data_IF_533130372647
#
_entry.id   IF_533130372647
#
_cell.length_a   1.000
_cell.length_b   1.000
_cell.length_c   1.000
_cell.angle_alpha   90.00
_cell.angle_beta   90.00
_cell.angle_gamma   90.00
#
_symmetry.space_group_name_H-M   'P 1'
#
loop_
_entity.id
_entity.type
_entity.pdbx_description
1 polymer ?
#
# COMPACT_ATOMS: atom_id res chain seq x y z
N UNK A 1 42.28 12.63 -14.95
CA UNK A 1 41.49 12.58 -13.70
C UNK A 1 41.50 10.97 -13.28
N UNK A 2 41.55 10.86 -12.47
CA UNK A 2 41.16 9.10 -11.67
C UNK A 2 39.47 9.71 -11.71
N UNK A 3 38.98 8.88 -11.95
CA UNK A 3 37.44 8.75 -11.45
C UNK A 3 37.27 8.40 -10.17
N UNK A 4 36.12 9.15 -10.08
CA UNK A 4 35.59 9.23 -8.82
C UNK A 4 34.36 9.42 -8.23
N UNK A 5 33.67 8.49 -7.25
CA UNK A 5 32.07 9.17 -7.16
C UNK A 5 32.10 9.88 -5.61
N UNK A 6 31.04 9.97 -5.59
CA UNK A 6 30.38 11.22 -4.62
C UNK A 6 29.21 10.34 -4.15
N UNK A 7 29.68 10.03 -2.20
CA UNK A 7 28.63 9.22 -1.61
C UNK A 7 28.12 10.53 -0.97
N UNK A 8 26.48 10.40 -0.38
CA UNK A 8 26.36 11.28 0.53
C UNK A 8 25.86 10.36 1.83
N UNK A 9 25.28 11.17 2.80
CA UNK A 9 25.13 10.38 4.16
C UNK A 9 24.26 12.27 4.97
N UNK A 10 23.04 11.97 5.37
CA UNK A 10 22.74 13.08 5.55
C UNK A 10 23.18 14.40 4.48
N UNK A 11 23.84 15.39 5.55
CA UNK A 11 24.44 16.46 4.38
C UNK A 11 25.93 16.41 4.45
N UNK A 12 26.61 15.13 4.46
CA UNK A 12 28.11 14.99 4.41
C UNK A 12 28.14 14.39 2.82
N UNK A 13 28.75 15.29 1.78
CA UNK A 13 29.28 14.31 0.70
C UNK A 13 30.43 14.42 0.88
N UNK A 14 31.27 13.04 0.13
CA UNK A 14 32.57 13.03 -0.12
C UNK A 14 32.35 12.10 -1.51
N UNK A 15 33.33 12.40 -2.38
CA UNK A 15 34.26 11.90 -3.68
C UNK A 15 35.33 11.17 -3.33
N UNK A 16 34.89 9.89 -3.51
CA UNK A 16 35.68 8.67 -3.27
C UNK A 16 36.50 8.16 -4.24
N UNK A 17 37.60 7.62 -4.65
CA UNK A 17 38.39 7.30 -6.05
C UNK A 17 37.45 5.99 -6.47
N UNK A 18 37.00 5.60 -7.33
CA UNK A 18 36.60 4.12 -8.01
C UNK A 18 37.65 4.02 -8.73
N UNK A 19 37.52 2.09 -8.06
CA UNK A 19 38.36 1.44 -8.93
C UNK A 19 37.97 0.64 -10.28
N UNK A 20 39.20 0.25 -11.20
CA UNK A 20 38.41 -0.92 -12.04
C UNK A 20 39.03 -2.37 -11.84
N UNK A 21 37.74 -3.18 -12.56
CA UNK A 21 37.91 -4.34 -12.39
C UNK A 21 38.81 -4.71 -13.25
N UNK A 22 39.59 -5.55 -13.04
CA UNK A 22 40.56 -6.05 -14.08
C UNK A 22 40.14 -7.14 -14.77
N UNK A 23 39.23 -7.80 -14.91
CA UNK A 23 38.55 -8.54 -15.52
C UNK A 23 37.71 -8.23 -16.63
N UNK A 24 36.59 -7.23 -15.94
CA UNK A 24 35.74 -6.42 -16.83
C UNK A 24 36.07 -5.06 -17.28
N UNK A 25 36.70 -4.72 -16.75
CA UNK A 25 37.22 -3.17 -17.14
C UNK A 25 36.29 -1.96 -16.31
N UNK A 26 35.20 -2.62 -15.71
CA UNK A 26 33.97 -1.80 -15.16
C UNK A 26 34.57 -1.24 -14.29
N UNK A 27 34.04 0.22 -13.73
CA UNK A 27 34.55 1.51 -12.63
C UNK A 27 33.75 0.96 -11.25
N UNK A 28 34.13 0.56 -10.44
CA UNK A 28 33.43 0.16 -9.10
C UNK A 28 33.93 1.16 -7.84
N UNK A 29 32.87 1.02 -6.78
CA UNK A 29 33.33 1.43 -5.38
C UNK A 29 33.54 0.17 -4.75
N UNK A 30 34.57 0.24 -3.63
CA UNK A 30 34.20 -1.04 -2.67
C UNK A 30 33.88 -0.39 -1.32
N UNK A 31 32.95 -1.26 -0.93
CA UNK A 31 32.44 -0.95 0.12
C UNK A 31 33.27 -0.78 2.11
N UNK A 32 34.53 -1.57 1.83
CA UNK A 32 35.65 -0.85 2.53
C UNK A 32 35.97 0.56 2.57
N UNK A 33 36.17 0.74 1.38
CA UNK A 33 36.53 1.79 1.12
C UNK A 33 35.55 3.45 1.28
N UNK A 34 34.45 2.92 1.59
CA UNK A 34 33.25 4.00 1.69
C UNK A 34 33.05 3.81 3.10
N UNK A 35 33.09 2.79 3.92
CA UNK A 35 33.16 1.92 5.20
C UNK A 35 34.13 3.52 6.08
N UNK A 36 35.28 3.38 5.36
CA UNK A 36 36.87 4.93 6.08
C UNK A 36 36.05 5.95 6.33
N UNK A 37 34.99 6.40 5.13
CA UNK A 37 34.06 7.55 5.74
C UNK A 37 32.48 7.70 6.05
N UNK A 38 31.95 6.59 6.21
CA UNK A 38 30.70 6.41 6.63
C UNK A 38 30.89 5.01 6.91
N UNK A 39 31.21 4.82 8.37
CA UNK A 39 31.46 3.48 9.29
C UNK A 39 30.24 3.03 9.22
N UNK A 40 28.68 3.30 9.26
CA UNK A 40 27.33 2.67 9.42
C UNK A 40 26.81 2.54 8.35
N UNK A 41 27.53 2.84 6.97
CA UNK A 41 26.51 2.69 5.57
C UNK A 41 26.43 1.35 5.20
N UNK A 42 25.26 0.77 5.21
CA UNK A 42 25.18 -0.81 4.66
C UNK A 42 24.06 -0.75 3.35
N UNK A 43 23.18 0.35 3.27
CA UNK A 43 22.23 0.47 2.31
C UNK A 43 22.80 1.69 1.18
N UNK A 44 22.82 1.81 0.03
CA UNK A 44 23.04 2.75 -1.11
C UNK A 44 21.49 2.92 -2.11
N UNK A 45 21.74 4.00 -2.18
CA UNK A 45 20.36 4.39 -3.61
C UNK A 45 20.67 5.69 -4.58
N UNK A 46 20.75 5.51 -5.47
CA UNK A 46 20.84 6.15 -6.41
C UNK A 46 19.28 6.97 -7.21
N UNK A 47 18.80 7.89 -7.29
CA UNK A 47 17.57 8.33 -7.54
C UNK A 47 16.10 7.84 -7.23
N UNK A 48 16.14 7.48 -5.79
CA UNK A 48 15.09 6.48 -4.98
C UNK A 48 15.32 4.90 -5.61
N UNK A 49 15.75 4.49 -6.17
CA UNK A 49 16.88 3.33 -6.48
C UNK A 49 17.72 2.56 -5.64
N UNK A 50 17.32 1.27 -4.91
CA UNK A 50 18.69 1.22 -4.03
C UNK A 50 19.25 -0.39 -4.85
N UNK A 51 20.87 0.07 -4.80
CA UNK A 51 21.43 -0.45 -5.46
C UNK A 51 22.00 -2.19 -4.82
N UNK A 52 21.87 -2.95 -5.49
CA UNK A 52 22.75 -4.16 -5.31
C UNK A 52 23.76 -4.15 -5.46
N UNK A 53 24.37 -5.07 -4.49
CA UNK A 53 25.87 -5.18 -4.42
C UNK A 53 26.47 -5.77 -6.05
N UNK A 54 27.04 -5.89 -6.70
CA UNK A 54 27.68 -6.32 -7.74
C UNK A 54 27.97 -8.28 -8.08
N UNK A 55 27.55 -8.69 -8.75
CA UNK A 55 27.85 -9.93 -8.34
C UNK A 55 28.97 -10.89 -9.57
N UNK A 56 29.34 -12.03 -9.96
CA UNK A 56 30.03 -12.09 -10.20
C UNK A 56 29.57 -13.41 -11.60
N UNK A 57 30.26 -14.35 -12.17
CA UNK A 57 29.30 -14.64 -13.55
C UNK A 57 28.05 -16.11 -12.71
N UNK A 58 28.87 -16.35 -11.66
CA UNK A 58 28.25 -17.47 -10.94
C UNK A 58 26.83 -16.82 -9.64
N UNK A 59 26.37 -15.77 -10.06
CA UNK A 59 25.70 -14.98 -9.48
C UNK A 59 26.04 -15.15 -7.98
N UNK A 60 27.02 -14.69 -7.34
CA UNK A 60 27.69 -14.79 -6.01
C UNK A 60 28.27 -13.15 -6.33
N UNK A 61 27.54 -12.47 -4.90
CA UNK A 61 28.27 -10.96 -4.61
C UNK A 61 29.51 -11.54 -4.61
N UNK A 62 30.25 -10.36 -5.18
CA UNK A 62 31.76 -10.15 -5.03
C UNK A 62 32.29 -10.18 -3.80
N UNK A 63 33.57 -10.62 -2.89
CA UNK A 63 34.15 -10.24 -1.70
C UNK A 63 35.21 -9.58 -2.12
N UNK A 64 35.91 -8.71 -1.33
CA UNK A 64 34.42 -7.87 -0.38
C UNK A 64 33.74 -6.90 -1.52
N UNK A 65 32.58 -6.88 -0.60
CA UNK A 65 31.47 -6.32 -1.87
C UNK A 65 31.55 -4.44 -2.68
N UNK A 66 30.95 -4.97 -3.94
CA UNK A 66 31.50 -3.44 -4.72
C UNK A 66 30.07 -3.28 -4.93
N UNK A 67 29.86 -1.84 -5.18
CA UNK A 67 28.82 -1.16 -5.86
C UNK A 67 29.13 -0.70 -7.12
N UNK A 68 28.46 -0.45 -8.20
CA UNK A 68 28.62 -0.03 -9.63
C UNK A 68 28.96 1.76 -9.22
N UNK A 69 29.80 1.95 -10.24
CA UNK A 69 30.07 3.29 -10.28
C UNK A 69 29.07 3.86 -11.55
N UNK A 70 28.25 5.11 -10.65
CA UNK A 70 27.45 6.08 -11.61
C UNK A 70 27.72 7.53 -11.37
N UNK A 71 28.75 7.51 -12.96
CA UNK A 71 29.08 8.91 -13.11
C UNK A 71 28.40 10.20 -12.98
N UNK A 72 28.21 11.09 -12.90
CA UNK A 72 27.47 12.31 -12.42
C UNK A 72 26.08 12.30 -11.21
N UNK A 73 25.98 11.19 -10.84
CA UNK A 73 25.19 11.00 -9.68
C UNK A 73 26.02 10.93 -8.26
N UNK A 74 24.73 11.02 -7.46
CA UNK A 74 25.17 10.71 -6.02
C UNK A 74 24.62 10.10 -5.09
N UNK A 75 25.51 8.84 -5.28
CA UNK A 75 24.97 7.58 -4.02
C UNK A 75 24.48 8.00 -2.64
N UNK A 76 23.37 7.85 -2.23
CA UNK A 76 22.76 8.23 -1.25
C UNK A 76 22.99 7.17 0.30
N UNK A 77 23.47 7.25 1.04
CA UNK A 77 24.10 5.98 2.07
C UNK A 77 22.78 6.33 3.14
N UNK A 78 22.16 5.19 3.30
CA UNK A 78 21.05 4.83 4.29
C UNK A 78 21.75 4.00 5.32
N UNK A 79 21.60 4.11 6.90
CA UNK A 79 22.10 3.64 8.13
C UNK A 79 20.55 3.34 8.43
N UNK A 80 20.57 1.87 8.79
CA UNK A 80 19.66 2.02 9.53
C UNK A 80 19.65 2.10 10.60
N UNK A 81 18.26 2.90 11.26
CA UNK A 81 18.16 3.31 12.61
C UNK A 81 18.10 1.97 13.44
N UNK A 82 19.21 1.91 13.93
CA UNK A 82 19.04 0.79 15.17
C UNK A 82 18.22 0.72 15.86
N UNK A 83 16.98 0.58 16.05
CA UNK A 83 16.49 0.21 17.35
C UNK A 83 16.80 0.01 18.67
N UNK A 84 17.08 1.32 19.26
CA UNK A 84 17.75 1.17 20.65
C UNK A 84 16.14 0.92 21.00
N UNK A 85 15.99 -0.37 21.51
CA UNK A 85 15.53 -0.68 22.34
C UNK A 85 15.23 0.42 24.06
N UNK A 86 14.41 0.99 24.00
CA UNK A 86 14.51 1.49 25.52
C UNK A 86 14.44 0.85 26.60
N UNK A 87 15.47 0.51 27.01
CA UNK A 87 15.52 -0.17 28.63
C UNK A 87 15.27 0.67 29.73
N UNK A 88 14.34 1.46 29.86
CA UNK A 88 13.58 1.86 30.98
C UNK A 88 13.56 0.54 32.22
N UNK A 89 14.02 1.11 33.42
CA UNK A 89 13.96 0.47 34.51
C UNK A 89 12.99 0.30 35.12
N UNK A 90 11.90 -0.85 35.26
CA UNK A 90 10.50 -0.96 35.77
C UNK A 90 10.95 -0.70 37.11
N UNK A 91 9.91 0.75 37.57
CA UNK A 91 9.94 1.24 39.19
C UNK A 91 9.19 0.10 39.80
N UNK A 92 9.79 -0.75 41.11
CA UNK A 92 8.24 -1.67 41.67
C UNK A 92 7.59 -0.56 42.64
N UNK A 93 6.55 -0.45 42.72
CA UNK A 93 5.55 0.18 43.16
C UNK A 93 4.76 -0.65 44.46
N UNK A 94 5.28 -1.05 45.63
CA UNK A 94 4.18 -1.65 46.65
C UNK A 94 3.61 -0.82 47.70
N UNK A 95 2.38 -1.29 47.29
CA UNK A 95 1.39 -1.31 48.60
C UNK A 95 1.64 -0.43 50.15
N UNK A 96 0.07 0.59 50.15
CA UNK A 96 0.01 -0.04 51.41
C UNK A 96 -0.78 1.50 51.92
N UNK A 97 -1.60 1.68 52.10
CA UNK A 97 -2.75 2.11 53.65
C UNK A 97 -3.92 2.82 53.44
N UNK A 98 -4.68 1.72 54.28
CA UNK A 98 -6.28 2.54 54.06
C UNK A 98 -6.56 3.94 55.51
N UNK A 99 -7.32 4.43 55.20
CA UNK A 99 -8.95 4.91 56.27
C UNK A 99 -8.64 6.39 56.72
N UNK A 100 -9.49 7.27 56.71
CA UNK A 100 -10.22 7.99 57.49
C UNK A 100 -11.26 8.77 57.20
N UNK A 101 -12.64 8.14 57.24
CA UNK A 101 -13.88 8.93 57.37
C UNK A 101 -13.65 10.90 58.07
N UNK A 102 -14.39 11.64 57.07
CA UNK A 102 -14.32 13.24 57.53
C UNK A 102 -15.23 13.94 56.79
N UNK A 103 -16.45 14.39 57.28
CA UNK A 103 -17.93 15.20 56.90
C UNK A 103 -17.07 16.10 56.54
N UNK A 104 -18.03 17.26 55.81
CA UNK A 104 -18.48 18.39 55.72
C UNK A 104 -18.29 19.62 55.02
N UNK A 105 -19.00 20.56 53.96
CA UNK A 105 -19.17 21.64 53.94
C UNK A 105 -19.13 22.08 52.35
N UNK A 106 -20.25 22.90 51.43
CA UNK A 106 -19.61 23.17 50.55
C UNK A 106 -19.58 24.67 50.72
N UNK A 107 -18.66 25.44 49.95
CA UNK A 107 -18.44 26.82 49.83
C UNK A 107 -17.72 27.32 48.65
N UNK A 108 -18.60 27.88 47.60
CA UNK A 108 -18.17 28.96 46.97
C UNK A 108 -16.79 30.10 47.39
N UNK A 109 -16.16 30.19 46.19
CA UNK A 109 -15.55 31.70 46.00
C UNK A 109 -14.39 31.45 44.81
N UNK A 110 -14.39 32.08 43.92
CA UNK A 110 -13.22 31.70 42.65
C UNK A 110 -12.23 32.88 43.23
N UNK A 111 -11.13 32.32 42.55
CA UNK A 111 -10.27 33.45 42.10
C UNK A 111 -8.88 32.73 41.44
N UNK A 112 -8.48 33.28 40.18
CA UNK A 112 -7.33 33.44 39.80
C UNK A 112 -6.07 32.65 39.12
N UNK A 113 -5.57 32.75 38.38
CA UNK A 113 -3.98 32.07 37.35
C UNK A 113 -4.31 30.55 37.68
N UNK A 114 -3.33 29.51 37.09
CA UNK A 114 -2.64 30.56 35.86
C UNK A 114 -2.01 29.57 34.61
N UNK A 115 -1.80 29.80 33.99
CA UNK A 115 -1.35 29.14 31.97
C UNK A 115 -0.18 28.24 32.84
N UNK A 116 -0.80 26.91 32.55
CA UNK A 116 0.27 26.15 32.71
C UNK A 116 0.63 24.94 31.55
N UNK A 117 1.79 24.57 31.00
CA UNK A 117 2.14 23.98 29.61
C UNK A 117 1.90 22.58 29.68
N UNK A 118 1.04 22.02 29.12
CA UNK A 118 1.26 20.68 29.13
C UNK A 118 1.51 20.08 27.53
N UNK A 119 2.98 19.61 27.61
CA UNK A 119 3.48 18.71 26.92
C UNK A 119 3.18 17.20 27.16
N UNK A 120 2.37 17.25 26.32
CA UNK A 120 1.85 15.77 25.75
C UNK A 120 2.73 15.26 24.66
N UNK A 121 3.43 13.97 25.30
CA UNK A 121 4.01 12.67 25.10
C UNK A 121 3.43 11.96 24.18
N UNK A 122 3.87 11.24 22.54
CA UNK A 122 3.08 10.55 21.83
C UNK A 122 4.18 9.31 21.61
N UNK A 123 4.14 8.17 21.64
CA UNK A 123 4.47 6.36 21.37
C UNK A 123 3.99 6.28 19.99
N UNK A 124 5.18 5.78 19.28
CA UNK A 124 5.25 5.51 17.87
C UNK A 124 4.99 4.38 17.82
N UNK A 125 4.02 3.50 16.69
CA UNK A 125 3.15 2.35 15.96
C UNK A 125 3.67 2.26 15.09
N UNK A 126 4.74 1.43 14.52
CA UNK A 126 5.16 1.33 12.98
C UNK A 126 4.10 0.13 12.50
N UNK A 127 3.96 0.70 11.36
CA UNK A 127 3.13 -0.76 9.82
C UNK A 127 4.35 -0.52 9.51
N UNK A 128 4.85 -2.12 8.73
CA UNK A 128 5.53 -2.66 8.00
C UNK A 128 4.79 -2.13 6.28
N UNK A 129 5.69 -2.01 5.37
CA UNK A 129 4.98 -2.25 3.94
C UNK A 129 5.47 -3.87 3.31
N UNK A 130 4.49 -4.48 2.47
CA UNK A 130 4.90 -5.63 2.03
C UNK A 130 5.94 -5.57 0.95
N UNK A 131 7.07 -6.49 0.27
CA UNK A 131 7.53 -6.19 -1.11
C UNK A 131 6.40 -7.01 -1.91
N UNK A 132 6.40 -6.60 -3.07
CA UNK A 132 5.94 -7.16 -4.31
C UNK A 132 7.24 -7.39 -5.22
N UNK A 133 7.15 -9.13 -5.44
CA UNK A 133 8.16 -9.26 -6.35
C UNK A 133 7.29 -9.88 -7.67
N UNK A 134 7.71 -8.90 -8.63
CA UNK A 134 7.58 -9.42 -9.91
C UNK A 134 8.54 -10.74 -10.44
N UNK A 135 7.47 -11.66 -10.98
CA UNK A 135 8.12 -13.01 -11.39
C UNK A 135 7.85 -13.03 -12.67
N UNK A 136 8.76 -13.04 -13.67
CA UNK A 136 9.17 -13.38 -14.92
C UNK A 136 9.37 -14.70 -15.33
N UNK A 137 7.98 -15.20 -16.08
CA UNK A 137 7.83 -16.57 -16.85
C UNK A 137 8.44 -16.52 -18.56
N UNK A 138 9.54 -17.05 -18.47
CA UNK A 138 10.21 -17.87 -19.47
C UNK A 138 9.97 -18.75 -19.25
N UNK A 139 9.00 -19.83 -20.98
CA UNK A 139 8.97 -20.84 -21.15
C UNK A 139 9.91 -21.78 -22.05
N UNK A 140 10.39 -23.09 -21.78
CA UNK A 140 11.10 -23.68 -22.35
C UNK A 140 11.42 -24.68 -21.98
N UNK A 141 11.40 -25.69 -22.66
CA UNK A 141 11.18 -27.30 -22.03
C UNK A 141 12.39 -27.95 -23.22
N UNK A 142 13.08 -28.64 -21.98
CA UNK A 142 13.64 -30.38 -22.40
C UNK A 142 13.81 -31.06 -21.53
N UNK A 143 14.31 -32.40 -21.97
CA UNK A 143 14.25 -33.73 -20.66
C UNK A 143 15.72 -34.10 -20.65
N UNK A 144 15.82 -33.80 -18.95
CA UNK A 144 16.15 -35.90 -18.65
C UNK A 144 16.43 -35.47 -17.11
N UNK A 145 16.59 -37.10 -16.61
CA UNK A 145 16.50 -37.30 -15.06
C UNK A 145 17.60 -37.21 -14.00
N UNK A 146 17.33 -37.58 -12.77
CA UNK A 146 17.91 -38.03 -11.39
C UNK A 146 19.25 -37.23 -11.49
N UNK A 147 18.91 -36.69 -10.05
CA UNK A 147 19.42 -36.83 -8.60
C UNK A 147 19.16 -36.70 -8.03
N UNK A 148 19.37 -37.61 -6.44
CA UNK A 148 18.71 -37.55 -5.21
C UNK A 148 19.38 -35.93 -4.61
N UNK A 149 18.93 -34.53 -4.36
CA UNK A 149 19.66 -33.70 -3.52
C UNK A 149 18.80 -33.54 -2.08
N UNK A 150 18.88 -33.74 -0.94
CA UNK A 150 18.54 -33.34 0.14
C UNK A 150 17.71 -31.94 0.39
N UNK A 151 16.70 -31.46 0.51
CA UNK A 151 16.58 -30.20 0.79
C UNK A 151 16.39 -29.92 2.45
N UNK A 152 17.14 -29.00 2.47
CA UNK A 152 16.76 -28.08 3.85
C UNK A 152 15.72 -27.15 3.62
N UNK A 153 15.39 -26.86 5.11
CA UNK A 153 13.98 -26.12 5.02
C UNK A 153 14.33 -24.76 5.65
N UNK A 154 13.97 -23.65 4.31
CA UNK A 154 14.67 -22.07 4.48
C UNK A 154 13.74 -21.87 5.95
N UNK A 155 14.27 -21.41 7.32
CA UNK A 155 14.04 -20.51 7.98
C UNK A 155 12.61 -19.61 7.73
N UNK A 156 11.40 -20.03 8.54
CA UNK A 156 10.35 -19.05 8.63
C UNK A 156 10.21 -18.38 10.20
N UNK A 157 10.91 -17.18 10.47
CA UNK A 157 10.79 -16.66 11.97
C UNK A 157 9.79 -16.13 11.76
N UNK A 158 9.79 -15.70 13.61
CA UNK A 158 8.41 -15.33 13.89
C UNK A 158 6.90 -15.98 13.89
N UNK A 159 6.72 -17.49 14.30
CA UNK A 159 5.97 -17.77 15.32
C UNK A 159 6.54 -18.39 16.40
N UNK A 160 7.38 -17.85 17.00
CA UNK A 160 7.61 -18.80 18.50
C UNK A 160 7.24 -18.05 19.81
N UNK A 161 5.91 -18.69 19.90
CA UNK A 161 5.25 -18.26 21.21
C UNK A 161 4.11 -19.43 21.40
N UNK A 162 4.00 -20.11 22.41
CA UNK A 162 3.19 -20.98 23.38
C UNK A 162 3.04 -22.44 22.01
N UNK A 163 3.55 -22.84 21.75
CA UNK A 163 4.00 -24.72 21.95
C UNK A 163 3.84 -24.73 23.51
N UNK A 164 2.83 -24.85 24.36
CA UNK A 164 2.17 -25.21 25.59
C UNK A 164 2.71 -26.95 25.46
N UNK A 165 3.78 -27.10 26.25
CA UNK A 165 5.16 -28.31 26.24
C UNK A 165 3.62 -29.36 26.53
N UNK A 166 3.63 -30.32 26.05
CA UNK A 166 2.80 -31.27 25.38
C UNK A 166 3.71 -32.87 26.47
N UNK A 167 5.00 -32.33 26.67
CA UNK A 167 5.75 -33.04 27.69
C UNK A 167 5.60 -33.11 29.33
N UNK A 168 4.54 -31.94 29.94
CA UNK A 168 4.31 -32.11 31.37
C UNK A 168 3.27 -33.20 31.22
N UNK A 169 2.24 -32.99 30.68
CA UNK A 169 1.07 -34.07 31.32
C UNK A 169 1.73 -35.60 31.42
N UNK A 170 2.45 -35.75 29.72
CA UNK A 170 2.55 -37.48 29.72
C UNK A 170 3.72 -38.04 30.57
N UNK A 171 4.35 -36.90 31.36
CA UNK A 171 5.10 -37.44 32.71
C UNK A 171 4.46 -38.22 33.91
N UNK A 172 3.61 -37.02 34.08
CA UNK A 172 2.51 -37.26 35.11
C UNK A 172 1.76 -38.71 34.77
N UNK A 173 1.23 -39.00 33.92
CA UNK A 173 0.65 -40.29 33.30
C UNK A 173 1.41 -41.32 33.68
N UNK A 174 2.72 -41.09 33.44
CA UNK A 174 3.97 -42.05 33.28
C UNK A 174 4.40 -42.27 34.90
N UNK A 175 4.16 -41.40 35.56
CA UNK A 175 4.38 -41.69 37.29
C UNK A 175 3.12 -42.41 37.66
N UNK A 176 2.00 -41.87 37.23
CA UNK A 176 0.91 -42.83 37.60
C UNK A 176 0.49 -44.37 37.58
N UNK A 177 1.09 -44.56 35.86
CA UNK A 177 1.74 -46.10 35.54
C UNK A 177 2.08 -46.89 36.53
N UNK A 178 3.61 -46.20 36.55
CA UNK A 178 4.62 -46.88 37.74
C UNK A 178 4.39 -46.56 39.41
N UNK A 179 3.41 -46.13 39.59
CA UNK A 179 2.40 -46.31 41.07
C UNK A 179 2.07 -47.28 40.86
N UNK A 180 0.64 -47.69 39.72
CA UNK A 180 -0.50 -48.94 39.33
C UNK A 180 0.70 -49.87 39.69
N UNK A 181 1.74 -50.06 38.93
CA UNK A 181 2.21 -51.19 38.79
C UNK A 181 2.74 -52.01 39.92
N UNK A 182 3.43 -51.26 41.00
CA UNK A 182 3.79 -51.13 42.04
C UNK A 182 2.93 -51.43 43.27
N UNK A 183 1.69 -51.24 43.24
CA UNK A 183 0.22 -51.85 43.95
C UNK A 183 -0.20 -52.70 43.50
N UNK A 184 0.29 -52.95 42.03
CA UNK A 184 -0.09 -54.48 41.76
C UNK A 184 1.24 -55.77 42.46
N UNK A 185 1.73 -55.41 42.12
CA UNK A 185 2.66 -56.04 42.40
C UNK A 185 2.70 -56.50 44.02
N UNK A 186 2.57 -55.63 44.87
CA UNK A 186 2.00 -55.48 46.58
C UNK A 186 0.86 -56.50 46.94
N UNK A 187 -0.17 -56.31 45.53
CA UNK A 187 -1.32 -57.00 45.78
C UNK A 187 -1.82 -58.19 45.52
N UNK A 188 -0.40 -58.61 45.11
CA UNK A 188 0.08 -60.45 44.44
C UNK A 188 0.61 -60.86 45.57
N UNK A 189 2.00 -59.77 46.33
CA UNK A 189 2.13 -60.44 47.42
C UNK A 189 1.95 -60.68 48.57
N UNK A 190 0.62 -60.02 48.80
CA UNK A 190 -0.48 -59.81 49.69
C UNK A 190 -1.61 -60.26 49.99
N UNK A 191 -1.70 -61.72 49.18
CA UNK A 191 -2.38 -62.90 49.12
C UNK A 191 -3.14 -63.84 50.37
N UNK A 192 -1.89 -63.89 50.96
CA UNK A 192 -1.74 -65.14 51.60
C UNK A 192 -1.87 -64.12 53.71
N UNK A 193 -1.55 -63.20 53.96
CA UNK A 193 -1.77 -63.09 55.29
C UNK A 193 -2.56 -61.91 55.67
N UNK A 194 -2.94 -60.87 55.19
CA UNK A 194 -3.90 -59.80 55.86
C UNK A 194 -5.14 -59.14 55.16
N UNK A 195 -6.65 -59.30 55.48
CA UNK A 195 -7.38 -58.79 54.77
C UNK A 195 -7.99 -57.29 54.87
N UNK A 196 -7.44 -56.96 56.09
CA UNK A 196 -7.56 -55.49 55.80
C UNK A 196 -6.32 -54.35 54.98
N UNK A 197 -5.32 -54.84 54.85
CA UNK A 197 -4.10 -53.76 53.79
C UNK A 197 -4.46 -54.43 52.67
N UNK A 198 -5.09 -55.73 52.17
CA UNK A 198 -5.37 -55.85 50.91
C UNK A 198 -6.48 -54.94 49.94
N UNK A 199 -7.47 -54.86 51.39
CA UNK A 199 -8.53 -53.83 51.29
C UNK A 199 -7.90 -52.50 50.79
N UNK A 200 -7.65 -51.90 51.45
CA UNK A 200 -6.47 -50.59 51.20
C UNK A 200 -6.02 -50.55 50.24
N UNK A 201 -5.00 -51.26 49.94
CA UNK A 201 -4.61 -51.25 48.38
C UNK A 201 -5.48 -51.56 47.30
N UNK A 202 -6.18 -52.03 47.47
CA UNK A 202 -7.55 -52.10 46.30
C UNK A 202 -8.57 -50.74 46.16
N UNK A 203 -8.30 -49.82 47.49
CA UNK A 203 -8.95 -48.63 47.39
C UNK A 203 -7.87 -47.75 46.52
N UNK A 204 -6.93 -47.65 47.25
CA UNK A 204 -5.69 -47.22 46.46
C UNK A 204 -5.77 -47.77 44.93
N UNK A 205 -5.93 -48.22 44.08
CA UNK A 205 -5.82 -48.74 42.93
C UNK A 205 -7.00 -47.98 42.65
N UNK A 206 -7.96 -48.46 42.84
CA UNK A 206 -9.09 -47.96 42.81
C UNK A 206 -9.03 -46.36 42.73
N UNK A 207 -8.81 -45.88 42.91
CA UNK A 207 -8.84 -43.97 43.09
C UNK A 207 -7.27 -44.08 42.22
N UNK A 208 -6.38 -44.08 41.85
CA UNK A 208 -5.25 -43.86 40.80
C UNK A 208 -6.06 -44.24 39.71
N UNK A 209 -6.28 -45.05 39.18
CA UNK A 209 -6.36 -45.65 38.24
C UNK A 209 -7.93 -44.51 37.22
N UNK A 210 -8.96 -43.95 38.62
CA UNK A 210 -10.10 -42.95 38.10
C UNK A 210 -9.25 -41.93 37.79
N UNK A 211 -8.55 -41.64 38.53
CA UNK A 211 -7.56 -40.15 38.29
C UNK A 211 -6.35 -40.30 36.77
N UNK A 212 -6.28 -41.64 36.73
CA UNK A 212 -5.57 -41.39 35.27
C UNK A 212 -6.73 -41.79 34.55
N UNK A 213 -7.52 -42.16 34.50
CA UNK A 213 -8.64 -42.77 33.42
C UNK A 213 -9.11 -40.61 33.04
N UNK A 214 -9.28 -39.83 34.19
CA UNK A 214 -9.48 -38.72 34.19
C UNK A 214 -8.54 -37.65 33.68
N UNK A 215 -6.88 -37.54 33.44
CA UNK A 215 -6.20 -36.69 32.74
C UNK A 215 -6.56 -37.53 31.57
N UNK A 216 -6.02 -38.56 31.15
CA UNK A 216 -6.40 -39.13 29.88
C UNK A 216 -7.57 -38.42 28.93
N UNK A 217 -9.08 -38.61 29.75
CA UNK A 217 -10.24 -37.82 28.68
C UNK A 217 -9.59 -35.92 28.97
N UNK A 218 -9.07 -35.70 30.23
CA UNK A 218 -8.47 -34.17 30.11
C UNK A 218 -7.55 -33.96 28.62
N UNK A 219 -6.14 -34.66 28.55
CA UNK A 219 -5.79 -34.79 27.26
C UNK A 219 -6.24 -34.90 25.94
N UNK A 220 -7.21 -35.94 26.30
CA UNK A 220 -8.64 -35.59 24.29
C UNK A 220 -8.87 -34.55 24.24
N UNK A 221 -9.66 -34.12 25.38
CA UNK A 221 -9.95 -32.68 24.94
C UNK A 221 -9.62 -31.62 24.79
N UNK A 222 -7.66 -31.86 25.25
CA UNK A 222 -7.27 -30.27 25.09
C UNK A 222 -6.78 -31.15 23.28
N UNK A 223 -6.38 -32.24 23.28
CA UNK A 223 -5.73 -32.40 21.95
C UNK A 223 -7.31 -32.11 20.43
N UNK A 224 -8.53 -32.29 21.03
CA UNK A 224 -9.41 -32.09 20.08
C UNK A 224 -9.61 -30.57 19.78
N UNK A 225 -9.44 -29.53 20.98
CA UNK A 225 -9.03 -28.22 21.17
C UNK A 225 -8.23 -27.38 20.36
N UNK A 226 -6.75 -27.96 21.02
CA UNK A 226 -6.09 -28.13 19.80
C UNK A 226 -5.95 -28.39 18.29
N UNK A 227 -6.39 -29.35 17.69
CA UNK A 227 -6.65 -29.73 16.12
C UNK A 227 -8.88 -28.72 16.40
N UNK A 228 -8.97 -28.25 16.65
CA UNK A 228 -10.23 -27.59 16.14
C UNK A 228 -9.28 -26.22 16.17
N UNK A 229 -8.45 -25.63 17.26
CA UNK A 229 -7.55 -23.82 16.38
C UNK A 229 -6.71 -24.09 15.29
N UNK A 230 -6.27 -25.13 15.22
CA UNK A 230 -5.30 -25.40 13.63
C UNK A 230 -5.98 -25.31 12.42
N UNK A 231 -7.51 -26.26 12.48
CA UNK A 231 -8.33 -25.71 11.37
C UNK A 231 -9.20 -24.45 11.41
N UNK A 232 -9.29 -23.99 12.53
CA UNK A 232 -9.93 -22.21 12.36
C UNK A 232 -8.48 -21.58 11.36
N UNK A 233 -7.42 -21.83 12.19
CA UNK A 233 -6.19 -20.99 11.82
C UNK A 233 -6.01 -21.08 10.15
N UNK A 234 -6.26 -22.62 9.52
CA UNK A 234 -5.75 -22.56 8.32
C UNK A 234 -7.09 -22.51 6.95
N UNK A 235 -8.21 -22.45 7.64
CA UNK A 235 -9.36 -21.67 7.28
C UNK A 235 -9.06 -20.70 7.12
N UNK A 236 -8.80 -19.79 7.99
CA UNK A 236 -8.40 -18.30 7.92
C UNK A 236 -7.34 -17.50 7.35
N UNK A 237 -6.63 -18.22 7.04
CA UNK A 237 -5.62 -18.29 6.02
C UNK A 237 -5.66 -18.69 4.66
N UNK A 238 -7.13 -19.23 4.35
CA UNK A 238 -7.42 -19.55 2.93
C UNK A 238 -8.30 -18.13 2.61
N UNK A 239 -8.97 -17.93 3.67
CA UNK A 239 -9.87 -16.64 3.47
C UNK A 239 -8.97 -15.56 3.21
N UNK A 240 -7.83 -15.25 3.92
CA UNK A 240 -6.61 -14.74 3.45
C UNK A 240 -6.26 -14.15 2.33
N UNK A 241 -5.67 -15.30 1.67
CA UNK A 241 -4.90 -15.92 0.53
C UNK A 241 -6.56 -15.53 -0.80
N UNK A 242 -7.85 -16.13 -0.42
CA UNK A 242 -8.73 -15.57 -1.46
C UNK A 242 -8.71 -13.84 -1.37
N UNK A 243 -8.42 -13.30 -0.80
CA UNK A 243 -8.62 -11.80 -0.45
C UNK A 243 -7.43 -11.34 -1.04
N UNK A 244 -6.35 -11.68 -1.03
CA UNK A 244 -5.22 -10.80 -1.87
C UNK A 244 -5.36 -11.33 -3.19
N UNK A 245 -5.65 -12.28 -3.59
CA UNK A 245 -6.31 -13.16 -5.04
C UNK A 245 -6.71 -11.97 -5.41
N UNK A 246 -8.10 -11.25 -4.97
CA UNK A 246 -9.12 -10.82 -5.50
C UNK A 246 -8.52 -9.41 -5.61
N UNK A 247 -7.51 -8.61 -4.65
CA UNK A 247 -6.78 -7.37 -4.72
C UNK A 247 -5.90 -7.51 -6.24
N UNK A 248 -5.33 -8.73 -6.14
CA UNK A 248 -4.39 -8.89 -7.48
C UNK A 248 -4.96 -8.63 -8.72
N UNK A 249 -5.97 -9.09 -8.81
CA UNK A 249 -6.79 -9.33 -9.75
C UNK A 249 -7.46 -7.66 -10.46
N UNK A 250 -7.82 -6.79 -9.35
CA UNK A 250 -8.40 -5.66 -9.52
C UNK A 250 -7.26 -4.60 -9.62
N UNK A 251 -6.02 -4.93 -9.26
CA UNK A 251 -4.80 -4.32 -9.75
C UNK A 251 -4.40 -4.59 -11.06
N UNK A 252 -4.69 -5.85 -11.59
CA UNK A 252 -4.58 -6.23 -12.64
C UNK A 252 -5.07 -5.23 -13.98
N UNK A 253 -6.35 -5.21 -13.72
CA UNK A 253 -7.26 -4.68 -14.38
C UNK A 253 -7.27 -3.41 -14.63
N UNK A 254 -6.75 -2.76 -13.50
CA UNK A 254 -6.81 -1.13 -13.33
C UNK A 254 -4.92 -0.84 -14.27
N UNK A 255 -4.20 -1.67 -14.50
CA UNK A 255 -3.09 -1.49 -14.96
C UNK A 255 -3.19 -2.07 -16.55
N UNK A 256 -4.19 -2.84 -16.97
CA UNK A 256 -5.02 -2.91 -18.49
C UNK A 256 -5.43 -1.83 -19.08
N UNK A 257 -6.27 -1.06 -18.18
CA UNK A 257 -7.08 0.23 -18.12
C UNK A 257 -6.48 1.22 -18.74
N UNK A 258 -5.51 1.34 -17.67
CA UNK A 258 -3.90 2.51 -17.57
C UNK A 258 -3.49 2.24 -18.72
N UNK A 259 -3.19 1.13 -19.24
CA UNK A 259 -2.44 1.05 -20.67
C UNK A 259 -3.26 1.23 -22.05
N UNK A 260 -4.67 1.15 -21.25
CA UNK A 260 -5.28 1.29 -22.90
C UNK A 260 -5.69 2.89 -22.97
N UNK A 261 -5.91 3.51 -21.73
CA UNK A 261 -5.80 4.85 -21.89
C UNK A 261 -4.37 5.32 -22.03
N UNK A 262 -3.00 4.74 -21.90
CA UNK A 262 -2.45 5.38 -22.63
C UNK A 262 -1.89 5.33 -23.97
N UNK A 263 -2.49 4.39 -24.42
CA UNK A 263 -2.34 3.65 -26.13
C UNK A 263 -3.61 4.61 -26.92
N UNK A 264 -4.59 4.88 -26.09
CA UNK A 264 -5.76 6.18 -26.78
C UNK A 264 -4.67 7.14 -27.30
N UNK A 265 -4.04 7.79 -26.20
CA UNK A 265 -3.33 8.86 -25.78
C UNK A 265 -2.28 8.91 -27.28
N UNK A 266 -1.86 7.85 -27.09
CA UNK A 266 0.06 7.58 -27.75
C UNK A 266 -0.29 7.65 -29.10
N UNK A 267 -1.82 6.71 -29.53
CA UNK A 267 -2.32 6.67 -31.22
C UNK A 267 -2.53 7.74 -32.00
N UNK A 268 -3.35 8.85 -30.68
CA UNK A 268 -3.31 9.65 -31.74
C UNK A 268 -2.33 10.77 -31.81
N UNK A 269 -0.79 10.31 -31.59
CA UNK A 269 0.24 10.81 -32.05
C UNK A 269 1.10 10.58 -33.53
N UNK A 270 0.98 9.57 -33.71
CA UNK A 270 1.20 9.29 -35.36
C UNK A 270 1.13 9.76 -36.46
N UNK A 271 0.07 10.12 -36.35
CA UNK A 271 -0.50 10.66 -37.83
C UNK A 271 0.52 12.66 -37.98
N UNK A 272 0.78 12.18 -38.97
CA UNK A 272 1.96 13.35 -39.22
C UNK A 272 1.90 13.97 -39.89
N UNK A 273 0.49 14.71 -40.67
CA UNK A 273 -0.27 15.57 -41.37
C UNK A 273 -1.07 16.62 -40.71
N UNK A 274 -1.85 16.31 -39.63
CA UNK A 274 -2.59 17.53 -38.75
C UNK A 274 -1.99 17.60 -36.91
N UNK A 275 -1.56 18.80 -36.39
CA UNK A 275 -0.68 18.43 -35.28
C UNK A 275 -1.87 18.37 -34.15
N UNK A 276 -3.23 17.92 -34.39
CA UNK A 276 -3.98 18.49 -33.22
C UNK A 276 -4.82 16.86 -32.76
N UNK A 277 -4.66 16.01 -32.31
CA UNK A 277 -5.07 15.25 -31.32
C UNK A 277 -5.27 16.10 -30.34
N UNK A 278 -6.51 17.01 -29.71
CA UNK A 278 -7.02 17.28 -28.53
C UNK A 278 -8.28 16.82 -28.24
N UNK A 279 -7.61 15.92 -26.92
CA UNK A 279 -8.65 15.91 -26.17
C UNK A 279 -9.04 16.99 -25.53
N UNK A 280 -10.63 17.16 -25.31
CA UNK A 280 -11.24 18.44 -24.96
C UNK A 280 -12.53 17.63 -23.43
N UNK A 281 -13.47 18.76 -22.87
CA UNK A 281 -14.13 18.68 -22.23
C UNK A 281 -14.93 19.62 -22.09
N UNK A 282 -16.30 19.83 -22.00
CA UNK A 282 -17.05 20.40 -22.21
C UNK A 282 -17.71 21.00 -20.48
N UNK A 283 -17.59 22.04 -20.30
CA UNK A 283 -17.87 22.53 -18.60
C UNK A 283 -18.58 23.66 -19.15
N UNK A 284 -20.10 23.91 -17.87
CA UNK A 284 -21.20 25.07 -17.77
C UNK A 284 -20.22 26.18 -17.35
N UNK A 285 -20.55 27.51 -18.67
CA UNK A 285 -19.30 28.73 -18.55
C UNK A 285 -19.67 29.41 -16.95
N UNK A 286 -20.63 28.96 -15.94
CA UNK A 286 -20.84 29.51 -14.28
C UNK A 286 -21.09 28.13 -13.54
N UNK A 287 -19.79 27.32 -13.08
CA UNK A 287 -20.35 26.63 -12.05
C UNK A 287 -20.78 26.55 -10.75
N UNK A 288 -20.27 27.61 -10.10
CA UNK A 288 -21.25 28.34 -9.19
C UNK A 288 -23.05 28.62 -9.03
N UNK A 289 -23.16 28.33 -10.05
CA UNK A 289 -25.03 28.76 -10.11
C UNK A 289 -25.04 27.95 -10.82
N UNK A 290 -24.17 26.66 -11.19
CA UNK A 290 -25.26 25.27 -11.81
C UNK A 290 -26.01 24.98 -11.97
N UNK A 291 -27.04 24.75 -12.67
CA UNK A 291 -28.44 24.24 -12.56
C UNK A 291 -28.28 22.99 -13.15
N UNK A 292 -28.44 21.78 -12.85
CA UNK A 292 -28.56 20.18 -13.69
C UNK A 292 -30.01 20.46 -14.69
N UNK A 293 -31.12 21.19 -14.07
CA UNK A 293 -32.51 20.67 -14.87
C UNK A 293 -32.13 22.14 -15.78
N UNK A 294 -31.14 22.77 -15.89
CA UNK A 294 -31.27 23.99 -17.06
C UNK A 294 -30.42 23.84 -17.85
N UNK A 295 -29.59 22.69 -17.85
CA UNK A 295 -28.42 22.12 -19.13
C UNK A 295 -28.81 23.27 -20.69
N UNK A 296 -29.61 23.07 -21.38
CA UNK A 296 -30.13 23.65 -22.29
C UNK A 296 -29.96 25.36 -22.48
N UNK A 297 -30.48 25.63 -21.40
CA UNK A 297 -30.40 27.42 -21.20
C UNK A 297 -28.82 28.20 -20.68
N UNK A 298 -28.27 27.08 -20.29
CA UNK A 298 -26.62 27.23 -20.08
C UNK A 298 -25.79 27.04 -20.97
N UNK A 299 -24.73 28.25 -21.40
CA UNK A 299 -23.97 28.61 -22.60
C UNK A 299 -22.99 27.46 -21.54
N UNK A 300 -22.44 26.21 -23.06
CA UNK A 300 -21.06 25.23 -22.65
C UNK A 300 -20.00 26.09 -23.47
N UNK A 301 -18.69 25.97 -22.60
CA UNK A 301 -17.31 25.97 -23.22
C UNK A 301 -16.92 24.89 -23.02
N UNK A 302 -16.04 24.95 -24.66
CA UNK A 302 -15.29 23.77 -24.95
C UNK A 302 -13.78 23.79 -24.16
N UNK A 303 -13.12 22.95 -23.09
CA UNK A 303 -12.15 22.86 -22.77
C UNK A 303 -11.16 22.23 -23.53
N UNK A 304 -9.79 22.31 -24.12
CA UNK A 304 -8.93 21.56 -24.75
C UNK A 304 -8.03 21.40 -23.34
N UNK A 305 -7.81 20.02 -23.37
CA UNK A 305 -6.36 19.62 -22.37
C UNK A 305 -5.12 19.49 -22.94
N UNK A 306 -4.49 20.17 -22.36
CA UNK A 306 -3.31 20.33 -22.57
C UNK A 306 -2.43 19.36 -21.77
N UNK A 307 -1.57 18.30 -22.57
CA UNK A 307 -0.49 17.38 -22.51
C UNK A 307 1.17 18.33 -22.19
N UNK A 308 0.90 19.12 -21.42
CA UNK A 308 2.05 19.69 -21.16
C UNK A 308 2.59 18.97 -20.16
N UNK A 309 3.44 18.96 -20.70
CA UNK A 309 4.81 18.14 -19.20
C UNK A 309 5.43 19.22 -18.02
N UNK A 310 6.46 18.81 -17.57
CA UNK A 310 7.22 19.97 -16.14
C UNK A 310 7.79 21.64 -16.96
N UNK A 311 7.51 21.71 -18.27
CA UNK A 311 7.44 23.11 -19.24
C UNK A 311 6.55 24.04 -18.91
N UNK A 312 4.91 23.54 -18.46
CA UNK A 312 4.11 24.26 -18.77
C UNK A 312 3.46 25.19 -17.12
N UNK A 313 4.42 25.17 -16.11
CA UNK A 313 4.50 26.05 -14.99
C UNK A 313 4.83 27.33 -15.38
N UNK A 314 3.94 28.27 -15.73
CA UNK A 314 4.72 29.64 -16.03
C UNK A 314 5.63 30.08 -14.95
N UNK A 315 6.72 30.19 -15.11
CA UNK A 315 7.74 29.98 -14.40
C UNK A 315 7.45 31.42 -14.39
N UNK A 316 7.04 31.77 -12.84
CA UNK A 316 6.80 33.35 -12.59
C UNK A 316 8.09 34.38 -12.78
N UNK A 317 8.18 34.78 -13.95
CA UNK A 317 9.81 35.45 -14.30
C UNK A 317 9.77 36.76 -12.99
N UNK A 318 10.17 36.25 -12.04
CA UNK A 318 11.26 36.98 -10.87
C UNK A 318 12.32 37.20 -10.82
N UNK A 319 13.22 37.35 -12.07
CA UNK A 319 14.79 37.85 -11.55
C UNK A 319 14.29 38.88 -10.31
N UNK A 320 14.95 38.32 -9.32
CA UNK A 320 15.69 39.34 -7.88
C UNK A 320 16.75 38.76 -7.70
N UNK A 321 17.72 38.74 -8.24
CA UNK A 321 19.37 38.91 -7.33
C UNK A 321 19.11 39.44 -6.34
N UNK A 322 19.57 39.08 -5.32
CA UNK A 322 20.34 39.89 -3.98
C UNK A 322 19.82 38.81 -2.90
N UNK A 323 20.75 38.27 -1.98
CA UNK A 323 20.34 36.96 -1.13
C UNK A 323 19.68 37.52 -0.12
N UNK A 324 18.75 36.54 0.47
CA UNK A 324 18.71 36.43 2.08
C UNK A 324 17.66 35.28 2.30
N UNK A 325 18.86 34.42 3.11
CA UNK A 325 18.51 33.65 4.17
C UNK A 325 16.91 33.30 4.60
N UNK A 326 16.59 32.41 4.48
CA UNK A 326 15.26 31.56 5.05
C UNK A 326 15.71 30.10 5.06
N UNK A 327 15.28 29.57 6.33
CA UNK A 327 15.84 29.05 6.55
C UNK A 327 14.56 27.68 6.37
N UNK A 328 15.40 26.49 5.67
CA UNK A 328 14.31 25.41 5.35
C UNK A 328 14.34 24.05 6.04
N UNK A 329 12.93 24.17 6.57
CA UNK A 329 12.74 22.61 7.38
C UNK A 329 12.63 21.42 5.87
N UNK A 330 13.34 20.85 6.42
CA UNK A 330 13.85 19.33 5.80
C UNK A 330 12.48 18.25 5.94
N UNK A 331 11.50 18.28 5.45
CA UNK A 331 10.91 16.76 4.72
C UNK A 331 11.47 16.41 3.60
N UNK A 332 12.06 15.25 3.52
CA UNK A 332 12.26 14.48 2.35
C UNK A 332 11.78 13.52 2.09
N UNK A 333 10.32 13.40 1.94
CA UNK A 333 9.92 12.70 0.56
C UNK A 333 10.20 13.24 -0.67
N UNK A 334 10.68 12.17 -1.79
CA UNK A 334 10.75 12.79 -2.99
C UNK A 334 9.27 11.74 -3.64
N UNK A 335 8.15 13.09 -3.98
CA UNK A 335 7.28 11.74 -4.75
C UNK A 335 8.19 11.66 -5.59
N UNK A 336 6.88 10.25 -6.72
CA UNK A 336 7.12 9.41 -7.60
C UNK A 336 7.07 10.71 -8.75
N UNK A 337 7.95 11.34 -9.40
CA UNK A 337 7.63 12.33 -10.52
C UNK A 337 6.47 11.57 -11.60
N UNK A 338 5.10 11.98 -11.23
CA UNK A 338 3.97 11.90 -11.87
C UNK A 338 4.57 12.64 -13.24
N UNK A 339 4.79 11.94 -14.68
CA UNK A 339 5.76 13.14 -15.57
C UNK A 339 4.64 13.06 -16.73
N UNK A 340 3.67 13.29 -16.39
CA UNK A 340 1.92 13.81 -17.68
C UNK A 340 0.94 13.75 -16.69
N UNK A 341 0.85 14.76 -16.24
CA UNK A 341 -0.33 15.69 -15.52
C UNK A 341 -1.14 15.60 -16.45
N UNK A 342 -2.55 15.70 -16.89
CA UNK A 342 -3.38 16.15 -17.55
C UNK A 342 -3.62 17.38 -17.40
N UNK A 343 -3.73 18.62 -17.64
CA UNK A 343 -4.41 19.66 -17.10
C UNK A 343 -5.26 20.72 -18.34
N UNK A 344 -6.42 21.19 -18.13
CA UNK A 344 -6.76 22.02 -19.02
C UNK A 344 -6.13 23.36 -19.44
N UNK A 345 -5.76 23.10 -21.05
CA UNK A 345 -5.33 24.52 -21.64
C UNK A 345 -5.28 25.73 -20.99
N UNK A 346 -4.82 26.66 -20.78
CA UNK A 346 -4.61 28.04 -20.27
C UNK A 346 -5.67 29.17 -21.13
N UNK A 347 -6.72 28.56 -21.53
CA UNK A 347 -7.67 29.38 -22.76
C UNK A 347 -9.00 29.72 -21.96
N UNK A 348 -9.83 30.76 -22.17
CA UNK A 348 -11.19 30.97 -21.76
C UNK A 348 -11.96 29.63 -22.24
N UNK A 349 -11.74 28.98 -23.02
CA UNK A 349 -13.26 27.87 -23.81
C UNK A 349 -13.72 28.40 -24.86
N UNK A 350 -13.91 27.63 -25.33
CA UNK A 350 -14.52 27.95 -26.90
C UNK A 350 -15.91 27.87 -26.66
N UNK A 351 -17.04 29.20 -26.86
CA UNK A 351 -18.44 28.93 -26.46
C UNK A 351 -19.05 27.48 -27.86
N UNK A 352 -20.30 27.47 -27.55
CA UNK A 352 -20.47 26.36 -28.14
C UNK A 352 -22.03 27.22 -28.66
N UNK A 353 -22.05 27.44 -29.95
CA UNK A 353 -22.70 28.14 -30.69
C UNK A 353 -24.31 26.96 -30.86
N UNK A 354 -23.90 26.41 -30.67
CA UNK A 354 -24.75 25.11 -31.43
C UNK A 354 -24.85 23.92 -30.51
N UNK A 355 -25.30 24.19 -29.07
CA UNK A 355 -24.67 23.30 -27.83
C UNK A 355 -25.99 21.52 -28.12
N UNK A 356 -26.99 21.64 -28.80
CA UNK A 356 -27.92 20.78 -29.27
C UNK A 356 -27.41 19.49 -30.45
N UNK A 357 -27.26 20.14 -31.38
CA UNK A 357 -26.28 19.65 -32.59
C UNK A 357 -25.16 19.05 -32.44
N UNK A 358 -24.24 20.18 -31.41
CA UNK A 358 -22.83 19.75 -31.03
C UNK A 358 -23.35 17.94 -30.03
N UNK A 359 -24.06 18.28 -29.39
CA UNK A 359 -24.24 16.85 -28.45
C UNK A 359 -24.50 15.96 -28.94
N UNK A 360 -26.01 15.70 -30.25
CA UNK A 360 -25.77 14.70 -30.67
C UNK A 360 -25.22 14.47 -31.57
N UNK A 361 -23.96 14.92 -31.74
CA UNK A 361 -22.92 14.30 -32.55
C UNK A 361 -21.76 14.20 -31.73
N UNK A 362 -21.43 14.39 -30.70
CA UNK A 362 -20.23 14.25 -30.16
C UNK A 362 -20.17 13.98 -28.15
N UNK A 363 -21.73 13.79 -28.10
CA UNK A 363 -22.55 13.11 -27.22
C UNK A 363 -21.74 11.92 -26.50
N UNK A 364 -21.48 11.06 -27.46
CA UNK A 364 -20.95 9.62 -26.89
C UNK A 364 -20.04 9.81 -26.69
N UNK A 365 -18.94 10.72 -27.32
CA UNK A 365 -17.46 11.36 -27.13
C UNK A 365 -17.48 11.84 -25.40
N UNK A 366 -17.85 12.77 -25.31
CA UNK A 366 -17.79 13.49 -24.28
C UNK A 366 -18.55 12.63 -23.36
N UNK A 367 -19.05 11.76 -23.40
CA UNK A 367 -19.68 10.91 -22.45
C UNK A 367 -18.55 9.89 -21.76
N UNK A 368 -17.93 9.02 -23.21
CA UNK A 368 -16.60 8.57 -22.92
C UNK A 368 -15.22 9.08 -22.06
N UNK A 369 -15.33 10.34 -22.16
CA UNK A 369 -13.89 11.41 -21.54
C UNK A 369 -14.23 11.80 -20.20
N UNK A 370 -15.63 11.87 -19.83
CA UNK A 370 -16.30 12.27 -18.94
C UNK A 370 -16.25 10.80 -18.17
N UNK A 371 -16.20 10.04 -18.27
CA UNK A 371 -16.28 8.45 -17.79
C UNK A 371 -14.59 8.16 -17.34
N UNK A 372 -13.70 8.69 -18.13
CA UNK A 372 -12.67 8.18 -17.96
C UNK A 372 -12.14 9.54 -16.95
N UNK A 373 -12.64 10.82 -16.97
CA UNK A 373 -12.05 11.80 -16.08
C UNK A 373 -12.17 11.19 -14.80
N UNK A 374 -13.67 10.60 -14.46
CA UNK A 374 -14.35 10.24 -13.44
C UNK A 374 -13.59 9.31 -12.63
N UNK A 375 -13.23 7.72 -13.93
CA UNK A 375 -11.83 6.89 -13.13
C UNK A 375 -10.94 7.91 -12.83
N UNK A 376 -10.20 8.54 -13.75
CA UNK A 376 -8.87 8.94 -12.77
C UNK A 376 -8.96 9.93 -11.85
N UNK A 377 -10.16 10.45 -11.45
CA UNK A 377 -10.06 11.27 -10.21
C UNK A 377 -10.37 10.43 -9.18
N UNK A 378 -11.23 8.91 -9.02
CA UNK A 378 -11.36 8.23 -8.23
C UNK A 378 -10.09 7.12 -7.91
N UNK A 379 -9.17 6.92 -8.58
CA UNK A 379 -8.09 6.56 -8.50
C UNK A 379 -6.91 7.27 -8.16
N UNK A 380 -6.78 9.00 -7.98
CA UNK A 380 -6.47 10.24 -7.75
C UNK A 380 -6.95 10.03 -6.02
N UNK A 381 -8.34 9.91 -5.59
CA UNK A 381 -8.74 10.28 -4.61
C UNK A 381 -8.38 8.94 -3.63
N UNK A 382 -8.07 7.69 -4.09
CA UNK A 382 -7.89 6.66 -3.49
C UNK A 382 -6.17 6.35 -3.01
N UNK A 383 -5.32 6.80 -3.98
CA UNK A 383 -4.03 6.96 -3.83
C UNK A 383 -3.00 8.23 -3.20
N UNK A 384 -4.03 9.43 -2.80
CA UNK A 384 -3.38 10.56 -2.49
C UNK A 384 -3.35 10.58 -0.61
N UNK A 385 -4.36 9.73 0.01
CA UNK A 385 -4.40 9.43 1.53
C UNK A 385 -3.08 8.96 2.25
N UNK A 386 -2.41 7.66 0.82
CA UNK A 386 -1.51 6.58 1.59
C UNK A 386 -0.04 7.22 1.54
N UNK A 387 0.05 8.86 0.92
CA UNK A 387 1.42 9.45 0.44
C UNK A 387 1.21 10.85 2.04
N UNK A 388 0.00 11.37 2.17
CA UNK A 388 0.16 12.43 3.06
C UNK A 388 0.08 12.33 4.80
N UNK A 389 -0.25 10.94 5.03
CA UNK A 389 -0.24 10.85 6.60
C UNK A 389 0.82 11.02 7.47
N UNK A 390 1.90 12.23 6.97
CA UNK A 390 3.14 12.08 7.80
C UNK A 390 3.28 13.39 8.29
N UNK A 391 1.80 14.24 8.08
CA UNK A 391 2.52 15.95 8.69
C UNK A 391 1.06 16.46 8.86
N UNK A 392 0.53 16.94 10.57
CA UNK A 392 -0.67 17.54 10.85
C UNK A 392 -0.92 18.52 10.42
N UNK A 393 0.11 19.08 10.09
CA UNK A 393 -0.25 20.77 8.97
C UNK A 393 -0.99 20.14 7.68
N UNK A 394 -1.09 19.02 6.93
CA UNK A 394 -1.37 18.99 6.19
C UNK A 394 -2.99 18.74 5.63
N UNK A 395 -3.97 18.43 6.80
CA UNK A 395 -5.18 17.89 7.06
C UNK A 395 -6.00 18.93 6.78
N UNK A 396 -6.08 20.62 7.09
CA UNK A 396 -6.63 21.74 6.65
C UNK A 396 -6.91 21.85 5.14
N UNK A 397 -5.57 21.32 4.65
CA UNK A 397 -5.18 21.61 3.04
C UNK A 397 -5.75 19.90 2.08
N UNK A 398 -6.07 18.73 3.07
CA UNK A 398 -6.52 18.07 2.82
C UNK A 398 -8.18 18.27 2.67
N UNK A 399 -8.41 18.26 3.43
CA UNK A 399 -9.99 18.87 3.85
C UNK A 399 -10.31 19.81 2.77
N UNK A 400 -9.40 20.83 2.48
CA UNK A 400 -9.63 21.80 1.06
C UNK A 400 -9.70 20.60 -0.29
N UNK A 401 -8.85 19.93 -0.17
CA UNK A 401 -8.41 19.48 -1.80
C UNK A 401 -9.71 18.00 -1.71
N UNK A 402 -10.14 17.72 -0.61
CA UNK A 402 -11.23 16.71 -0.65
C UNK A 402 -12.13 17.32 -1.01
N UNK A 403 -12.88 18.65 -0.50
CA UNK A 403 -14.23 19.30 -0.65
C UNK A 403 -14.05 19.61 -1.93
N UNK A 404 -12.79 20.02 -3.03
CA UNK A 404 -12.68 20.30 -4.19
C UNK A 404 -12.89 19.10 -4.72
N UNK A 405 -12.58 18.15 -4.99
CA UNK A 405 -12.37 16.63 -5.80
C UNK A 405 -14.19 16.22 -5.42
N UNK A 406 -14.69 16.18 -4.05
CA UNK A 406 -16.12 15.56 -3.62
C UNK A 406 -16.75 16.52 -5.48
N UNK A 407 -16.59 17.84 -5.04
CA UNK A 407 -17.61 18.72 -6.05
C UNK A 407 -17.36 18.68 -7.43
N UNK A 408 -16.12 18.13 -7.72
CA UNK A 408 -15.81 18.06 -9.10
C UNK A 408 -16.17 16.57 -9.72
N UNK A 409 -16.12 15.81 -8.61
CA UNK A 409 -16.48 13.88 -9.19
C UNK A 409 -18.30 14.49 -9.12
N UNK A 410 -18.65 14.66 -8.17
CA UNK A 410 -20.39 14.92 -8.15
C UNK A 410 -20.77 15.68 -9.39
N UNK A 411 -20.27 16.86 -9.96
CA UNK A 411 -20.40 17.77 -11.10
C UNK A 411 -20.46 16.38 -12.38
N UNK A 412 -19.08 15.71 -12.57
CA UNK A 412 -18.39 14.58 -13.69
C UNK A 412 -20.03 13.86 -13.73
N UNK A 413 -20.39 13.22 -12.73
CA UNK A 413 -21.45 12.43 -12.43
C UNK A 413 -23.03 12.55 -13.01
N UNK A 414 -23.33 14.09 -12.18
CA UNK A 414 -24.39 14.75 -12.90
C UNK A 414 -24.29 15.26 -14.63
N UNK A 415 -22.99 15.76 -15.16
CA UNK A 415 -23.02 15.36 -16.23
C UNK A 415 -22.92 13.96 -17.22
N UNK A 416 -22.42 12.74 -16.67
CA UNK A 416 -22.74 11.67 -16.96
C UNK A 416 -24.13 11.58 -16.68
N UNK A 417 -25.00 11.35 -15.87
CA UNK A 417 -25.95 11.00 -16.17
C UNK A 417 -27.19 11.88 -17.05
N UNK A 418 -26.55 12.82 -17.00
CA UNK A 418 -27.75 14.21 -18.13
C UNK A 418 -27.53 13.55 -19.61
N UNK A 419 -26.37 13.36 -19.59
CA UNK A 419 -25.54 12.86 -20.76
C UNK A 419 -26.02 11.46 -21.76
N UNK A 420 -25.52 10.62 -20.89
CA UNK A 420 -27.05 9.44 -20.43
C UNK A 420 -28.32 9.63 -21.26
N UNK A 421 -29.10 10.02 -19.87
CA UNK A 421 -30.67 10.25 -20.15
C UNK A 421 -30.94 10.91 -21.54
N UNK A 422 -29.59 11.62 -22.11
CA UNK A 422 -30.63 12.74 -23.25
C UNK A 422 -30.05 11.62 -24.53
N UNK A 423 -29.04 10.90 -24.90
CA UNK A 423 -28.67 9.99 -25.77
C UNK A 423 -29.60 8.94 -25.92
N UNK A 424 -30.16 8.48 -24.34
CA UNK A 424 -31.64 7.48 -24.26
C UNK A 424 -32.63 8.01 -25.17
N UNK A 425 -32.74 9.26 -24.77
CA UNK A 425 -34.29 10.21 -25.36
C UNK A 425 -34.11 9.78 -27.20
N UNK A 426 -32.65 10.12 -27.37
CA UNK A 426 -32.73 10.23 -28.87
C UNK A 426 -32.60 8.74 -29.68
N UNK A 427 -32.29 7.81 -28.65
CA UNK A 427 -32.00 6.22 -29.38
C UNK A 427 -33.74 5.82 -29.23
N UNK A 428 -35.00 6.13 -28.13
CA UNK A 428 -35.87 5.76 -27.89
C UNK A 428 -36.60 6.43 -29.38
N UNK A 429 -36.11 7.79 -29.92
CA UNK A 429 -36.97 8.16 -31.44
C UNK A 429 -36.96 7.51 -32.04
N UNK A 430 -35.64 6.96 -32.35
CA UNK A 430 -35.49 5.91 -33.64
C UNK A 430 -35.72 4.35 -33.79
N UNK A 431 -36.49 3.94 -32.69
CA UNK A 431 -37.11 2.82 -32.40
C UNK A 431 -36.45 1.05 -32.37
N UNK A 432 -35.61 1.63 -33.10
CA UNK A 432 -34.32 0.84 -32.92
C UNK A 432 -34.35 0.08 -31.34
N UNK A 433 -35.07 -1.35 -31.22
CA UNK A 433 -35.26 -2.19 -29.28
C UNK A 433 -33.95 -2.42 -28.92
N UNK A 434 -33.47 -2.00 -28.06
CA UNK A 434 -31.93 -1.78 -27.55
C UNK A 434 -32.23 -3.39 -26.74
N UNK A 435 -31.59 -4.59 -26.94
CA UNK A 435 -31.89 -5.97 -26.45
C UNK A 435 -30.71 -6.16 -25.20
N UNK A 436 -30.62 -5.82 -24.07
CA UNK A 436 -30.47 -6.71 -22.90
C UNK A 436 -28.98 -6.35 -21.87
N UNK A 437 -29.72 -5.79 -21.27
CA UNK A 437 -28.60 -5.38 -19.92
C UNK A 437 -27.65 -6.23 -19.37
N UNK A 438 -26.42 -6.80 -20.20
CA UNK A 438 -25.55 -7.29 -18.87
C UNK A 438 -24.85 -6.41 -18.37
N UNK A 439 -24.67 -6.66 -17.29
CA UNK A 439 -23.13 -6.15 -16.18
C UNK A 439 -22.01 -5.25 -16.54
N UNK A 440 -23.00 -4.17 -15.54
CA UNK A 440 -22.52 -2.60 -15.60
C UNK A 440 -20.93 -2.59 -15.61
N UNK A 441 -20.35 -3.19 -15.35
CA UNK A 441 -18.74 -3.26 -15.35
C UNK A 441 -17.69 -3.28 -16.29
N UNK A 442 -18.35 -3.96 -17.11
CA UNK A 442 -17.74 -4.51 -18.51
C UNK A 442 -17.98 -3.02 -19.38
N UNK A 443 -19.45 -2.63 -19.46
CA UNK A 443 -19.59 -1.64 -20.02
C UNK A 443 -18.71 -0.42 -19.86
N UNK A 444 -17.90 0.00 -18.95
CA UNK A 444 -16.96 0.98 -18.85
C UNK A 444 -15.66 1.14 -20.14
N UNK A 445 -15.66 0.30 -20.67
CA UNK A 445 -14.85 0.37 -21.90
C UNK A 445 -15.89 0.78 -23.16
N UNK A 446 -16.97 0.11 -23.45
CA UNK A 446 -17.33 -0.03 -24.63
C UNK A 446 -17.47 1.70 -25.45
N UNK A 447 -17.32 2.57 -24.42
CA UNK A 447 -17.57 4.27 -24.34
C UNK A 447 -15.97 4.36 -25.40
N UNK A 448 -14.93 3.86 -24.70
CA UNK A 448 -13.83 4.21 -25.92
C UNK A 448 -13.47 3.58 -27.35
N UNK A 449 -14.55 2.70 -27.85
CA UNK A 449 -14.88 2.91 -29.45
C UNK A 449 -15.79 4.27 -30.01
N UNK A 450 -15.97 4.66 -28.82
CA UNK A 450 -16.80 6.29 -29.62
C UNK A 450 -15.74 6.70 -29.33
N UNK A 451 -14.70 6.80 -28.83
CA UNK A 451 -13.28 7.95 -28.91
C UNK A 451 -12.80 7.62 -29.95
N UNK A 452 -12.47 6.66 -30.52
CA UNK A 452 -11.80 6.33 -32.06
C UNK A 452 -12.18 7.21 -33.17
N UNK A 453 -13.98 7.52 -33.19
CA UNK A 453 -14.71 7.63 -34.47
C UNK A 453 -14.93 8.89 -34.50
N UNK A 454 -14.59 10.01 -33.52
CA UNK A 454 -15.11 10.99 -33.40
C UNK A 454 -14.37 11.83 -34.02
N UNK A 455 -14.98 12.49 -35.12
CA UNK A 455 -14.74 13.22 -36.50
C UNK A 455 -14.12 14.89 -35.95
N UNK A 456 -13.75 15.21 -35.29
CA UNK A 456 -12.83 16.27 -35.16
C UNK A 456 -12.85 17.71 -35.87
N UNK A 457 -12.63 17.28 -37.30
CA UNK A 457 -12.38 17.99 -38.30
C UNK A 457 -13.44 19.27 -38.64
N UNK A 458 -15.04 18.32 -37.90
CA UNK A 458 -16.16 19.27 -38.09
C UNK A 458 -16.59 20.33 -36.87
N UNK A 459 -15.58 20.11 -35.23
CA UNK A 459 -15.67 20.81 -34.50
C UNK A 459 -15.33 22.20 -34.42
N UNK A 460 -14.77 22.61 -35.16
CA UNK A 460 -14.89 24.39 -35.46
C UNK A 460 -16.16 24.39 -35.92
N UNK A 461 -16.97 24.17 -36.51
CA UNK A 461 -18.57 24.64 -37.19
C UNK A 461 -18.93 24.93 -35.64
N UNK A 462 -18.85 24.37 -34.64
CA UNK A 462 -19.85 24.23 -33.53
C UNK A 462 -19.15 26.12 -32.72
N UNK A 463 -18.09 26.22 -32.70
CA UNK A 463 -17.50 27.10 -31.73
C UNK A 463 -17.67 28.34 -32.53
N UNK A 464 -18.28 29.45 -31.43
CA UNK A 464 -18.67 30.82 -31.68
C UNK A 464 -17.12 31.16 -31.25
N UNK A 465 -16.85 32.29 -32.59
CA UNK A 465 -15.64 32.99 -32.31
C UNK A 465 -15.65 34.23 -31.31
#
# INVERSE_FOLDING_TARGET
MTPHQRFRQGDTVVSIAVRKDKTTGEAYSRITDIHKFFPAASLFNVNGVFLNYLEDKEEREYEPKRIEHYPGHIIDIFVPSSLHASTDPSLNLSGGTMAKIGSREVSYLGHVLTKDKMELSVSNLSLRPYSVHTSTLARSAAFSPERSATFLPLSSTTIARQTVSITRPMAALSAIATDITTIQQQLTQSTDQQSSHHQQLLQQLFYMVQQQNEMLREQAASKEREEQMLREQAESKLREEQILARQQETIDRLIVAQQRIEAILVQNYELHEYPIPRLFVILPDSYEKWDPRRFMAERFRLFFLCECGDHCNPSTGSTTSSGQLTIAAADSSTPIPVRSSIHLANHEGYELSRPTEFFDRYGAYVLGMLRILKHCLAVAAVAAPAVALVESSVKDAMDGVKSISERTVMAVDMSIDFLKQKLDENAAADGVAATNAMTQEEDMFSGLAALEGADLRRLDSFLGK
#
